data_IF_446073641380
#
_entry.id   IF_446073641380
#
_cell.length_a   1.000
_cell.length_b   1.000
_cell.length_c   1.000
_cell.angle_alpha   90.00
_cell.angle_beta   90.00
_cell.angle_gamma   90.00
#
_symmetry.space_group_name_H-M   'P 1'
#
loop_
_entity.id
_entity.type
_entity.pdbx_description
1 polymer ?
#
# COMPACT_ATOMS: atom_id res chain seq x y z
N UNK A 1 32.20 5.94 12.76
CA UNK A 1 31.42 6.11 13.45
C UNK A 1 29.99 5.49 14.15
N UNK A 2 28.86 5.34 13.26
CA UNK A 2 27.95 5.09 13.60
C UNK A 2 27.79 3.50 13.46
N UNK A 3 28.30 2.65 13.29
CA UNK A 3 28.59 0.57 13.24
C UNK A 3 29.22 0.59 14.60
N UNK A 4 30.22 1.52 15.06
CA UNK A 4 30.84 1.02 16.39
C UNK A 4 29.46 0.82 17.54
N UNK A 5 28.85 2.28 17.58
CA UNK A 5 27.95 2.66 18.25
C UNK A 5 27.07 1.51 18.27
N UNK A 6 26.77 0.89 17.09
CA UNK A 6 25.20 0.19 17.06
C UNK A 6 26.04 -1.28 17.38
N UNK A 7 26.93 -1.69 17.09
CA UNK A 7 27.45 -2.88 17.73
C UNK A 7 27.49 -2.88 19.47
N UNK A 8 27.92 -1.82 19.84
CA UNK A 8 27.73 -1.72 21.61
C UNK A 8 26.57 -1.29 22.16
N UNK A 9 25.21 -0.97 21.16
CA UNK A 9 24.00 -0.80 21.60
C UNK A 9 23.25 -2.24 21.58
N UNK A 10 23.66 -3.01 20.72
CA UNK A 10 23.34 -4.64 20.11
C UNK A 10 24.17 -5.43 21.08
N UNK A 11 25.32 -5.04 21.45
CA UNK A 11 26.43 -5.84 22.90
C UNK A 11 25.50 -5.76 23.82
N UNK A 12 25.29 -4.52 24.30
CA UNK A 12 23.94 -4.53 25.49
C UNK A 12 22.84 -5.34 25.34
N UNK A 13 22.04 -5.21 24.24
CA UNK A 13 20.66 -6.12 24.28
C UNK A 13 21.05 -7.32 24.78
N UNK A 14 22.41 -7.99 24.13
CA UNK A 14 22.61 -9.66 23.79
C UNK A 14 22.82 -9.53 25.81
N UNK A 15 23.48 -8.53 26.53
CA UNK A 15 23.59 -9.25 27.89
C UNK A 15 22.73 -8.55 28.65
N UNK A 16 21.96 -8.06 28.20
CA UNK A 16 20.61 -7.96 29.24
C UNK A 16 19.43 -8.77 29.30
N UNK A 17 19.33 -9.56 27.90
CA UNK A 17 17.77 -10.32 27.57
C UNK A 17 18.64 -11.47 27.18
N UNK A 18 19.69 -12.12 26.54
CA UNK A 18 20.21 -13.46 26.35
C UNK A 18 20.24 -14.06 27.73
N UNK A 19 20.40 -14.04 28.72
CA UNK A 19 20.29 -14.38 30.06
C UNK A 19 18.59 -14.89 30.83
N UNK A 20 17.98 -14.11 30.62
CA UNK A 20 16.35 -14.33 30.59
C UNK A 20 15.74 -15.65 29.52
N UNK A 21 16.57 -16.26 28.65
CA UNK A 21 15.74 -16.74 27.51
C UNK A 21 14.94 -16.56 26.69
N UNK A 22 14.44 -17.10 25.58
CA UNK A 22 13.63 -16.87 24.89
C UNK A 22 13.02 -18.32 24.02
N UNK A 23 11.64 -18.58 24.66
CA UNK A 23 11.38 -19.59 23.97
C UNK A 23 9.76 -19.49 23.05
N UNK A 24 9.81 -18.14 22.31
CA UNK A 24 8.82 -18.20 21.61
C UNK A 24 7.16 -17.90 21.74
N UNK A 25 7.04 -17.80 23.12
CA UNK A 25 5.87 -17.90 23.84
C UNK A 25 5.52 -16.70 24.67
N UNK A 26 4.39 -16.73 25.11
CA UNK A 26 3.97 -15.29 25.87
C UNK A 26 5.32 -15.25 27.23
N UNK A 27 5.20 -16.13 27.54
CA UNK A 27 6.20 -15.91 28.43
C UNK A 27 7.53 -15.32 28.64
N UNK A 28 8.42 -16.12 27.51
CA UNK A 28 9.52 -15.23 27.19
C UNK A 28 9.16 -13.42 26.41
N UNK A 29 7.92 -13.41 25.86
CA UNK A 29 7.64 -11.68 26.11
C UNK A 29 7.56 -11.21 27.63
N UNK A 30 6.95 -11.59 28.49
CA UNK A 30 6.66 -10.82 29.38
C UNK A 30 7.75 -11.00 30.39
N UNK A 31 8.92 -12.03 30.30
CA UNK A 31 10.00 -11.95 31.09
C UNK A 31 11.25 -11.02 30.82
N UNK A 32 10.97 -11.01 29.19
CA UNK A 32 11.77 -9.51 28.70
C UNK A 32 11.37 -8.24 28.89
N UNK A 33 9.83 -8.31 29.22
CA UNK A 33 9.20 -6.96 29.65
C UNK A 33 9.64 -6.84 30.76
N UNK A 34 9.88 -7.57 31.61
CA UNK A 34 9.83 -7.36 33.27
C UNK A 34 11.42 -6.72 33.34
N UNK A 35 12.45 -7.63 32.74
CA UNK A 35 13.87 -7.40 32.65
C UNK A 35 14.06 -6.25 32.22
N UNK A 36 13.47 -5.63 31.37
CA UNK A 36 14.07 -4.42 31.01
C UNK A 36 13.03 -2.87 31.73
N UNK A 37 11.69 -3.42 32.55
CA UNK A 37 11.84 -2.60 33.31
C UNK A 37 12.24 -2.52 34.95
N UNK A 38 13.39 -3.48 34.89
CA UNK A 38 13.96 -3.36 36.47
C UNK A 38 15.48 -2.49 36.35
N UNK A 39 15.69 -2.10 34.92
CA UNK A 39 16.50 -1.32 34.63
C UNK A 39 16.53 0.40 35.19
N UNK A 40 17.87 0.99 35.55
CA UNK A 40 17.65 2.24 35.77
C UNK A 40 17.80 3.00 34.59
N UNK A 41 17.55 4.35 34.97
CA UNK A 41 17.30 5.49 34.51
C UNK A 41 17.25 5.44 32.82
N UNK A 42 15.59 5.12 32.45
CA UNK A 42 15.60 4.74 31.01
C UNK A 42 16.17 3.73 30.27
N UNK A 43 17.14 3.20 30.80
CA UNK A 43 18.23 2.07 29.90
C UNK A 43 17.06 0.98 29.76
N UNK A 44 16.07 0.47 29.92
CA UNK A 44 15.17 -0.79 29.79
C UNK A 44 14.23 -0.03 28.65
N UNK A 45 13.64 1.09 28.86
CA UNK A 45 13.50 1.63 27.26
C UNK A 45 14.24 2.33 26.00
N UNK A 46 15.57 2.54 26.56
CA UNK A 46 16.53 3.02 25.38
C UNK A 46 16.96 1.74 24.86
N UNK A 47 16.44 0.35 25.11
CA UNK A 47 17.02 -0.77 24.64
C UNK A 47 16.20 -1.40 24.33
N UNK A 48 14.36 -1.73 24.27
CA UNK A 48 13.66 -1.84 24.24
C UNK A 48 13.36 -0.72 22.54
N UNK A 49 13.71 0.23 22.60
CA UNK A 49 13.94 1.19 21.12
C UNK A 49 14.72 0.67 20.58
N UNK A 50 16.01 0.41 21.02
CA UNK A 50 17.26 -0.16 20.05
C UNK A 50 16.80 -1.57 19.15
N UNK A 51 16.23 -2.39 19.90
CA UNK A 51 15.67 -3.48 19.48
C UNK A 51 14.52 -3.30 17.75
N UNK A 52 13.78 -2.56 18.00
CA UNK A 52 12.67 -2.17 17.42
C UNK A 52 13.47 -1.34 16.11
N UNK A 53 14.05 -0.38 16.36
CA UNK A 53 14.76 0.12 15.51
C UNK A 53 16.39 -0.74 14.82
N UNK A 54 16.67 -1.49 14.94
CA UNK A 54 17.56 -2.78 14.33
C UNK A 54 16.68 -3.20 13.57
N UNK A 55 15.26 -4.00 14.22
CA UNK A 55 14.36 -4.73 13.11
C UNK A 55 14.00 -3.82 12.13
N UNK A 56 13.96 -2.23 12.76
CA UNK A 56 12.91 -1.63 10.83
C UNK A 56 14.21 -1.78 10.28
N UNK A 57 15.54 -1.62 10.43
CA UNK A 57 16.69 -1.59 9.46
C UNK A 57 16.97 -2.49 8.57
N UNK A 58 16.57 -4.08 9.18
CA UNK A 58 16.61 -4.90 8.79
C UNK A 58 18.41 -5.38 9.65
N UNK A 59 18.31 -4.93 10.27
CA UNK A 59 19.68 -5.33 11.22
C UNK A 59 19.78 -6.63 12.18
N UNK A 60 18.33 -6.50 12.46
CA UNK A 60 18.25 -8.52 13.30
C UNK A 60 18.03 -9.58 12.36
N UNK A 61 19.67 -9.64 11.15
CA UNK A 61 19.69 -10.93 11.17
C UNK A 61 19.53 -12.22 11.71
N UNK A 62 19.20 -13.61 11.22
CA UNK A 62 19.13 -14.71 11.77
C UNK A 62 20.11 -14.95 12.57
N UNK A 63 21.55 -14.88 12.75
CA UNK A 63 22.72 -15.07 13.24
C UNK A 63 22.07 -13.98 14.71
N UNK A 64 22.23 -12.52 14.49
CA UNK A 64 21.75 -11.68 15.67
C UNK A 64 20.99 -12.03 16.35
N UNK A 65 19.50 -12.30 15.47
CA UNK A 65 18.44 -13.35 16.43
C UNK A 65 19.22 -14.23 17.38
N UNK A 66 19.80 -14.95 16.73
CA UNK A 66 19.85 -16.06 17.76
C UNK A 66 21.30 -16.02 18.63
N UNK A 67 21.78 -14.78 18.42
CA UNK A 67 22.64 -14.15 19.61
C UNK A 67 21.80 -13.90 21.07
N UNK A 68 20.97 -13.19 20.49
CA UNK A 68 19.76 -12.70 21.29
C UNK A 68 18.67 -13.68 22.23
N UNK A 69 18.38 -15.07 21.63
CA UNK A 69 17.37 -15.42 22.20
C UNK A 69 17.84 -17.05 22.48
N UNK A 70 19.25 -17.32 22.02
CA UNK A 70 20.57 -18.62 21.89
C UNK A 70 19.71 -19.39 21.09
N UNK A 71 19.03 -19.28 19.90
CA UNK A 71 18.58 -20.53 18.79
C UNK A 71 18.41 -19.48 17.86
N UNK A 72 18.95 -20.10 16.48
CA UNK A 72 18.44 -19.61 15.07
C UNK A 72 17.12 -19.36 15.38
N UNK A 73 16.21 -18.83 14.14
CA UNK A 73 14.89 -18.36 14.26
C UNK A 73 14.63 -20.20 12.80
N UNK A 74 13.51 -21.00 12.84
CA UNK A 74 13.07 -21.85 12.11
C UNK A 74 13.04 -21.26 10.46
N UNK A 75 12.18 -19.76 10.54
CA UNK A 75 11.98 -19.19 9.54
C UNK A 75 12.29 -18.02 10.01
N UNK A 76 12.11 -16.70 8.54
CA UNK A 76 12.36 -15.59 8.51
C UNK A 76 10.89 -14.71 9.20
N UNK A 77 10.01 -15.17 9.38
CA UNK A 77 8.92 -14.74 9.39
C UNK A 77 8.39 -14.78 11.43
N UNK A 78 9.61 -16.27 12.02
CA UNK A 78 9.73 -16.61 13.16
C UNK A 78 9.69 -14.66 13.85
N UNK A 79 11.23 -14.38 13.68
CA UNK A 79 11.89 -12.82 13.87
C UNK A 79 10.68 -11.57 13.83
N UNK A 80 9.85 -11.38 12.60
CA UNK A 80 8.84 -10.79 12.24
C UNK A 80 7.52 -10.48 13.61
N UNK A 81 7.19 -11.86 13.78
CA UNK A 81 6.12 -12.51 14.36
C UNK A 81 6.75 -12.13 15.91
N UNK A 82 7.82 -12.40 16.44
CA UNK A 82 8.60 -12.13 17.71
C UNK A 82 8.57 -10.70 17.99
N UNK A 83 9.25 -9.80 17.13
CA UNK A 83 9.01 -8.75 16.96
C UNK A 83 7.63 -7.94 17.55
N UNK A 84 6.47 -8.19 15.95
CA UNK A 84 5.22 -8.18 16.51
C UNK A 84 4.91 -8.00 17.90
N UNK A 85 5.05 -9.37 18.81
CA UNK A 85 4.63 -9.51 19.98
C UNK A 85 5.08 -9.08 21.11
N UNK A 86 6.93 -8.46 21.14
CA UNK A 86 7.66 -7.65 21.69
C UNK A 86 7.20 -6.32 21.87
N UNK A 87 6.54 -5.87 20.68
CA UNK A 87 6.19 -4.04 20.49
C UNK A 87 5.10 -3.61 20.57
N UNK A 88 3.85 -4.29 20.87
CA UNK A 88 2.47 -4.82 21.64
C UNK A 88 2.64 -4.72 22.87
N UNK A 89 4.12 -5.49 23.63
CA UNK A 89 4.57 -5.53 25.22
C UNK A 89 4.94 -4.17 25.58
N UNK A 90 6.09 -3.85 24.93
CA UNK A 90 6.65 -2.50 24.98
C UNK A 90 5.80 -1.49 25.33
N UNK A 91 5.02 -1.92 24.02
CA UNK A 91 4.11 -0.44 24.13
C UNK A 91 3.03 -0.38 25.07
N UNK A 92 2.47 -1.63 25.93
CA UNK A 92 1.64 -1.61 26.75
C UNK A 92 2.60 -1.52 28.49
N UNK A 93 3.68 -1.74 28.14
CA UNK A 93 4.71 -0.95 29.47
C UNK A 93 5.18 -0.11 29.27
N UNK A 94 4.72 0.64 27.95
CA UNK A 94 5.21 2.45 28.42
C UNK A 94 7.12 2.29 28.12
N UNK A 95 7.67 1.22 27.92
CA UNK A 95 8.89 0.80 26.87
C UNK A 95 9.38 1.87 26.01
N UNK A 96 8.51 1.78 24.60
CA UNK A 96 8.75 2.03 23.89
C UNK A 96 6.98 2.67 23.57
N UNK A 97 6.82 4.05 22.63
CA UNK A 97 5.55 4.59 21.83
C UNK A 97 5.54 3.92 20.36
N UNK A 98 4.20 3.66 19.92
CA UNK A 98 3.85 3.28 18.72
C UNK A 98 4.96 3.94 17.83
N UNK A 99 5.52 3.68 16.82
CA UNK A 99 6.07 4.74 15.91
C UNK A 99 5.41 5.48 14.81
N UNK A 100 5.40 6.30 15.00
CA UNK A 100 5.23 6.89 13.40
C UNK A 100 6.91 7.04 12.93
N UNK A 101 6.95 6.56 11.54
CA UNK A 101 8.54 6.56 11.10
C UNK A 101 8.51 7.73 9.78
N UNK A 102 7.92 9.19 10.20
CA UNK A 102 8.05 10.39 9.28
C UNK A 102 9.48 10.56 8.81
N UNK A 103 10.38 9.75 9.22
CA UNK A 103 11.36 9.72 9.16
C UNK A 103 11.82 9.21 7.65
N UNK A 104 11.60 10.17 6.34
CA UNK A 104 12.18 10.42 5.37
C UNK A 104 12.72 9.11 4.77
N UNK A 105 11.52 8.76 4.32
CA UNK A 105 11.52 7.47 4.04
C UNK A 105 11.46 7.76 1.94
N UNK A 106 12.69 8.42 1.94
CA UNK A 106 12.86 8.21 0.04
C UNK A 106 12.51 7.45 -0.84
N UNK A 107 12.49 6.42 -1.03
CA UNK A 107 11.24 5.41 -1.11
C UNK A 107 11.75 3.53 0.01
N UNK A 108 10.97 3.31 -0.26
CA UNK A 108 10.31 2.18 0.31
C UNK A 108 10.99 1.30 -0.54
N UNK A 109 12.08 0.22 0.68
CA UNK A 109 12.80 -0.40 -0.38
C UNK A 109 11.49 -2.12 0.27
N UNK A 110 11.65 -3.69 -0.30
CA UNK A 110 10.97 -4.56 -0.08
C UNK A 110 11.05 -5.21 0.88
N UNK A 111 12.15 -4.96 1.25
CA UNK A 111 12.94 -5.53 2.80
C UNK A 111 11.85 -4.93 4.52
N UNK A 112 11.73 -3.68 4.20
CA UNK A 112 11.23 -2.80 4.28
C UNK A 112 9.51 -3.00 4.78
N UNK A 113 8.99 -2.86 3.73
CA UNK A 113 7.61 -3.16 3.38
C UNK A 113 7.14 -4.52 4.13
N UNK A 114 8.26 -5.54 3.77
CA UNK A 114 7.48 -6.77 4.06
C UNK A 114 7.51 -7.02 5.80
N UNK A 115 8.74 -6.06 6.64
CA UNK A 115 9.00 -6.39 7.73
C UNK A 115 7.88 -5.64 8.33
N UNK A 116 7.54 -4.11 7.74
CA UNK A 116 6.13 -3.14 7.98
C UNK A 116 5.05 -4.08 7.59
N UNK A 117 4.35 -5.46 6.93
CA UNK A 117 3.62 -5.47 7.09
C UNK A 117 3.31 -6.25 8.24
N UNK A 118 4.21 -6.86 8.94
CA UNK A 118 3.97 -7.69 10.37
C UNK A 118 3.61 -6.89 11.61
N UNK A 119 3.47 -5.72 11.02
CA UNK A 119 3.64 -4.93 12.57
C UNK A 119 2.27 -4.03 12.37
N UNK A 120 1.08 -4.22 13.02
CA UNK A 120 0.09 -3.42 13.34
C UNK A 120 0.30 -1.67 13.88
N UNK A 121 0.64 -1.68 14.78
CA UNK A 121 1.47 -0.57 15.06
C UNK A 121 1.64 0.48 14.47
N UNK A 122 2.68 -0.16 13.63
CA UNK A 122 3.68 0.37 12.85
C UNK A 122 2.88 1.23 11.50
N UNK A 123 3.54 2.79 11.45
CA UNK A 123 2.90 3.14 10.55
C UNK A 123 4.10 3.79 9.93
N UNK A 124 4.18 4.21 8.23
CA UNK A 124 5.21 5.22 7.54
C UNK A 124 4.88 6.19 7.87
N UNK A 125 3.59 6.73 7.69
CA UNK A 125 3.43 8.29 7.86
C UNK A 125 1.67 8.31 8.53
N UNK A 126 1.77 9.52 9.11
CA UNK A 126 0.11 10.12 8.95
C UNK A 126 -0.70 10.21 8.19
N UNK A 127 -0.91 10.32 6.96
CA UNK A 127 -1.60 10.27 6.09
C UNK A 127 -0.79 9.81 4.60
N UNK A 128 -1.34 8.92 4.11
CA UNK A 128 -1.56 8.26 2.27
C UNK A 128 0.13 7.29 2.51
N UNK A 129 -0.41 6.13 3.35
CA UNK A 129 1.19 5.63 3.85
C UNK A 129 0.95 4.49 2.93
N UNK A 130 -0.24 3.84 2.05
CA UNK A 130 -0.76 3.39 1.09
C UNK A 130 -0.12 3.65 -0.09
N UNK A 131 0.31 4.68 -0.44
CA UNK A 131 1.17 6.04 -1.65
C UNK A 131 2.22 5.60 -1.70
N UNK A 132 3.16 5.18 -0.39
CA UNK A 132 4.43 4.85 -0.36
C UNK A 132 4.98 3.44 -1.04
N UNK A 133 3.78 2.72 -0.95
CA UNK A 133 3.68 1.18 -1.65
C UNK A 133 2.90 0.82 -2.76
N UNK A 134 2.69 1.99 -3.42
CA UNK A 134 2.07 2.10 -4.57
C UNK A 134 3.13 2.15 -5.42
N UNK A 135 3.89 1.32 -5.95
CA UNK A 135 5.28 1.34 -6.87
C UNK A 135 5.27 -0.31 -7.26
N UNK A 136 5.17 -0.15 -8.96
CA UNK A 136 4.99 -1.30 -9.28
C UNK A 136 6.55 -2.50 -8.80
N UNK A 137 7.58 -1.81 -8.24
CA UNK A 137 8.29 -2.65 -7.85
C UNK A 137 8.27 -3.74 -6.36
N UNK A 138 7.52 -3.12 -6.02
CA UNK A 138 6.80 -3.46 -4.58
C UNK A 138 5.75 -4.55 -4.62
N UNK A 139 4.95 -4.25 -5.47
CA UNK A 139 3.49 -5.46 -5.60
C UNK A 139 4.06 -6.81 -5.53
N UNK A 140 4.97 -7.45 -6.14
CA UNK A 140 5.47 -8.86 -6.04
C UNK A 140 5.68 -8.67 -4.58
N UNK A 141 6.78 -7.95 -3.65
CA UNK A 141 6.80 -8.39 -2.13
C UNK A 141 5.62 -8.26 -1.04
N UNK A 142 4.33 -7.49 -1.54
CA UNK A 142 3.06 -7.04 -1.01
C UNK A 142 2.33 -7.96 -1.18
N UNK A 143 2.38 -8.40 -2.36
CA UNK A 143 1.59 -10.05 -1.98
C UNK A 143 2.68 -11.08 -1.71
N UNK A 144 3.43 -11.38 -1.89
CA UNK A 144 4.52 -12.75 -1.28
C UNK A 144 4.39 -12.22 0.27
N UNK A 145 4.22 -11.37 0.97
CA UNK A 145 4.30 -10.56 2.38
C UNK A 145 2.45 -11.28 2.49
N UNK A 146 1.83 -10.79 2.21
CA UNK A 146 0.23 -11.38 2.12
C UNK A 146 0.21 -12.88 2.06
N UNK A 147 0.79 -13.78 1.30
CA UNK A 147 1.37 -14.82 1.38
C UNK A 147 1.57 -15.54 2.84
N UNK A 148 2.11 -15.01 3.80
CA UNK A 148 2.66 -15.58 5.02
C UNK A 148 2.14 -15.62 5.77
N UNK A 149 1.34 -16.89 6.54
CA UNK A 149 0.88 -17.15 7.45
C UNK A 149 0.87 -16.46 8.61
N UNK A 150 -0.25 -15.89 9.17
CA UNK A 150 -0.67 -15.18 10.20
C UNK A 150 -0.11 -13.40 10.39
N UNK A 151 0.17 -12.62 9.02
CA UNK A 151 0.52 -11.51 8.42
C UNK A 151 -0.21 -10.71 8.77
N UNK A 152 -0.47 -9.87 10.11
CA UNK A 152 -1.48 -8.79 10.43
C UNK A 152 -2.41 -7.86 9.54
N UNK A 153 -1.43 -7.24 8.83
CA UNK A 153 -1.91 -6.66 7.43
C UNK A 153 -2.34 -7.39 5.99
N UNK A 154 -2.51 -8.88 6.48
CA UNK A 154 -2.62 -9.09 4.80
C UNK A 154 -4.15 -8.57 3.88
N UNK A 155 -5.08 -8.38 4.39
CA UNK A 155 -5.77 -7.88 3.96
C UNK A 155 -5.42 -5.94 3.13
N UNK A 156 -5.10 -5.58 4.15
CA UNK A 156 -4.68 -4.25 3.53
C UNK A 156 -3.68 -4.52 2.10
N UNK A 157 -2.59 -4.98 2.43
CA UNK A 157 -1.93 -5.30 1.59
C UNK A 157 -2.19 -5.86 -0.06
N UNK A 158 -3.88 -6.30 0.13
CA UNK A 158 -4.23 -7.03 -1.16
C UNK A 158 -4.78 -5.26 -1.15
N UNK A 159 -5.36 -4.67 -0.42
CA UNK A 159 -6.23 -3.23 -0.69
C UNK A 159 -5.18 -2.41 -1.77
N UNK A 160 -3.60 -1.96 -1.31
CA UNK A 160 -2.99 -1.79 -1.75
C UNK A 160 -2.42 -2.22 -3.06
N UNK A 161 -2.06 -3.49 -3.18
CA UNK A 161 -2.22 -3.71 -4.66
C UNK A 161 -3.37 -3.63 -5.81
N UNK A 162 -4.65 -3.66 -5.44
CA UNK A 162 -5.92 -3.32 -5.96
C UNK A 162 -6.06 -2.02 -5.93
N UNK A 163 -5.76 -0.86 -5.41
CA UNK A 163 -5.46 0.61 -5.76
C UNK A 163 -4.37 0.64 -6.35
N UNK A 164 -3.09 0.55 -6.11
CA UNK A 164 -2.16 0.56 -7.20
C UNK A 164 -2.75 -0.01 -8.71
N UNK A 165 -2.95 -0.76 -8.81
CA UNK A 165 -3.06 -1.43 -10.45
C UNK A 165 -4.50 -0.78 -10.67
N UNK A 166 -5.39 0.10 -10.35
CA UNK A 166 -6.36 0.71 -10.52
C UNK A 166 -5.77 2.47 -10.73
N UNK A 167 -5.45 2.80 -9.80
CA UNK A 167 -4.80 4.06 -9.91
C UNK A 167 -4.06 4.41 -11.10
N UNK A 168 -3.25 3.40 -11.19
CA UNK A 168 -2.32 3.20 -12.12
C UNK A 168 -2.73 3.32 -13.61
N UNK A 169 -3.74 2.28 -13.75
CA UNK A 169 -4.39 2.37 -15.13
C UNK A 169 -5.48 3.93 -15.11
N UNK A 170 -5.72 4.29 -13.90
CA UNK A 170 -6.88 5.27 -14.32
C UNK A 170 -6.19 6.96 -15.06
N UNK A 171 -4.37 6.82 -14.47
CA UNK A 171 -3.68 7.93 -14.69
C UNK A 171 -3.77 7.62 -16.22
N UNK A 172 -2.90 5.95 -16.56
CA UNK A 172 -2.66 6.20 -18.11
C UNK A 172 -3.83 6.39 -18.78
N UNK A 173 -4.91 6.38 -18.35
CA UNK A 173 -6.66 6.61 -19.35
C UNK A 173 -6.60 8.21 -19.38
N UNK A 174 -6.26 8.94 -18.28
CA UNK A 174 -6.72 10.24 -18.40
C UNK A 174 -5.36 11.07 -18.78
N UNK A 175 -4.00 10.51 -18.63
CA UNK A 175 -2.98 11.19 -19.62
C UNK A 175 -2.89 11.11 -21.52
N UNK A 176 -3.62 9.56 -21.64
CA UNK A 176 -4.16 9.07 -22.40
C UNK A 176 -2.65 8.60 -23.26
N UNK A 177 -1.64 7.73 -22.23
CA UNK A 177 -0.50 7.23 -22.42
C UNK A 177 -0.49 6.34 -21.92
N UNK A 178 -0.15 5.21 -22.41
CA UNK A 178 0.51 3.61 -22.14
C UNK A 178 -0.90 2.93 -21.50
N UNK A 179 -2.09 3.26 -21.87
CA UNK A 179 -3.10 2.43 -20.97
C UNK A 179 -2.91 0.99 -21.40
N UNK A 180 -3.31 0.76 -22.70
CA UNK A 180 -2.93 -0.63 -23.02
C UNK A 180 -2.04 -1.78 -22.54
N UNK A 181 -0.77 -0.60 -22.37
CA UNK A 181 0.41 -1.53 -21.60
C UNK A 181 0.36 -1.62 -20.19
N UNK A 182 -0.68 -0.74 -19.39
CA UNK A 182 -0.38 -0.61 -17.86
C UNK A 182 -1.56 -1.96 -17.87
N UNK A 183 -2.52 -1.52 -18.38
CA UNK A 183 -3.69 -2.74 -17.99
C UNK A 183 -2.59 -4.22 -18.25
N UNK A 184 -2.13 -5.03 -19.08
CA UNK A 184 -1.65 -5.55 -19.11
C UNK A 184 -0.81 -6.02 -18.24
N UNK A 185 -0.15 -4.81 -17.84
CA UNK A 185 0.96 -5.04 -16.44
C UNK A 185 0.31 -5.14 -15.31
N UNK A 186 -0.76 -4.53 -15.22
CA UNK A 186 -1.60 -4.92 -13.84
C UNK A 186 -1.99 -6.25 -13.98
N UNK A 187 -2.93 -7.10 -15.12
CA UNK A 187 -2.94 -8.42 -15.49
C UNK A 187 -1.97 -9.43 -15.41
N UNK A 188 -0.49 -8.78 -15.09
CA UNK A 188 0.47 -10.16 -15.24
C UNK A 188 0.70 -10.24 -13.60
N UNK A 189 0.36 -9.36 -12.50
CA UNK A 189 0.33 -9.65 -11.13
C UNK A 189 -0.72 -10.95 -10.67
N UNK A 190 -1.59 -11.01 -11.54
CA UNK A 190 -2.59 -11.79 -11.10
C UNK A 190 -2.40 -13.40 -10.99
N UNK A 191 -1.65 -13.94 -11.53
CA UNK A 191 -1.05 -15.22 -11.38
C UNK A 191 -0.56 -15.27 -10.00
N UNK A 192 0.39 -14.33 -9.09
CA UNK A 192 0.64 -14.44 -7.55
C UNK A 192 -0.51 -13.76 -6.84
N UNK A 193 -1.72 -12.91 -7.20
CA UNK A 193 -2.40 -12.98 -6.40
C UNK A 193 -3.66 -14.29 -6.41
N UNK A 194 -3.33 -15.17 -7.17
CA UNK A 194 -4.13 -16.24 -7.03
C UNK A 194 -3.27 -17.32 -6.14
N UNK A 195 -2.42 -17.66 -6.24
CA UNK A 195 -1.26 -18.06 -5.47
C UNK A 195 -1.23 -17.90 -4.11
N UNK A 196 -1.49 -16.53 -3.17
CA UNK A 196 -1.79 -16.03 -2.46
C UNK A 196 -2.96 -16.26 -1.80
N UNK A 197 -4.14 -17.00 -2.18
CA UNK A 197 -5.42 -17.16 -1.95
C UNK A 197 -6.62 -15.85 -1.94
N UNK A 198 -5.37 -14.81 -2.77
CA UNK A 198 -6.75 -13.86 -2.76
C UNK A 198 -7.32 -13.88 -4.48
N UNK A 199 -8.07 -14.27 -4.79
CA UNK A 199 -9.34 -14.81 -5.66
C UNK A 199 -9.73 -13.64 -5.97
N UNK A 200 -10.27 -13.03 -6.24
CA UNK A 200 -11.49 -11.87 -5.92
C UNK A 200 -10.09 -10.83 -6.76
N UNK A 201 -9.09 -10.42 -5.96
CA UNK A 201 -8.08 -9.99 -6.24
C UNK A 201 -7.16 -10.07 -8.00
N UNK A 202 -7.52 -11.33 -7.53
CA UNK A 202 -6.86 -11.82 -9.03
C UNK A 202 -7.81 -12.08 -10.23
N UNK A 203 -9.11 -11.81 -10.14
CA UNK A 203 -9.98 -11.99 -10.76
C UNK A 203 -10.07 -10.50 -11.57
N UNK A 204 -10.20 -9.77 -10.41
CA UNK A 204 -10.44 -7.81 -10.54
C UNK A 204 -8.83 -7.36 -12.06
N UNK A 205 -7.06 -8.12 -11.24
CA UNK A 205 -6.72 -7.51 -12.28
C UNK A 205 -6.52 -8.33 -13.57
N UNK A 206 -6.81 -9.65 -13.74
CA UNK A 206 -7.84 -10.37 -15.15
C UNK A 206 -8.45 -9.45 -16.07
N UNK A 207 -9.41 -8.99 -15.02
CA UNK A 207 -10.58 -8.28 -15.75
C UNK A 207 -10.14 -7.18 -16.13
N UNK A 208 -9.29 -6.08 -15.56
CA UNK A 208 -8.26 -5.15 -16.48
C UNK A 208 -7.27 -5.37 -17.59
N UNK A 209 -6.83 -6.37 -17.05
CA UNK A 209 -6.13 -7.06 -18.66
C UNK A 209 -6.73 -7.38 -19.71
N UNK A 210 -8.31 -7.65 -19.62
CA UNK A 210 -9.24 -7.93 -20.61
C UNK A 210 -9.43 -7.01 -21.00
N UNK A 211 -9.38 -5.51 -20.44
CA UNK A 211 -9.78 -4.48 -21.60
C UNK A 211 -8.58 -3.75 -22.43
N UNK A 212 -7.48 -4.48 -22.32
CA UNK A 212 -6.40 -4.17 -23.29
C UNK A 212 -6.53 -5.32 -24.94
N UNK A 213 -7.17 -6.16 -24.72
CA UNK A 213 -7.36 -7.23 -25.65
C UNK A 213 -7.78 -6.62 -27.09
N UNK A 214 -8.63 -5.96 -26.59
CA UNK A 214 -9.93 -5.39 -27.93
C UNK A 214 -11.22 -6.14 -28.49
N UNK A 215 -12.00 -5.77 -28.75
CA UNK A 215 -13.10 -6.18 -29.45
C UNK A 215 -14.54 -5.66 -29.16
N UNK A 216 -15.46 -6.17 -29.68
CA UNK A 216 -16.80 -5.40 -29.79
C UNK A 216 -17.26 -5.70 -27.95
N UNK A 217 -17.65 -3.73 -27.90
CA UNK A 217 -18.45 -3.65 -26.45
C UNK A 217 -19.54 -3.58 -26.60
N UNK A 218 -20.45 -4.13 -24.80
CA UNK A 218 -21.51 -3.31 -25.11
C UNK A 218 -21.94 -2.16 -23.78
N UNK A 219 -23.44 -1.64 -23.49
CA UNK A 219 -23.08 -0.54 -22.82
C UNK A 219 -22.96 -1.31 -21.20
N UNK A 220 -22.89 -2.40 -20.81
CA UNK A 220 -22.62 -3.00 -19.68
C UNK A 220 -20.94 -3.19 -19.45
N UNK A 221 -20.64 -3.54 -20.70
CA UNK A 221 -18.91 -3.60 -21.03
C UNK A 221 -18.43 -1.98 -20.82
N UNK A 222 -19.26 -1.49 -21.39
CA UNK A 222 -18.53 -0.04 -21.81
C UNK A 222 -18.77 0.69 -19.67
N UNK A 223 -19.51 0.50 -18.85
CA UNK A 223 -20.27 0.81 -17.37
C UNK A 223 -18.36 -0.01 -16.86
N UNK A 224 -18.56 -1.00 -16.70
CA UNK A 224 -17.61 -1.80 -16.35
C UNK A 224 -16.37 -1.40 -16.31
N UNK A 225 -15.77 -1.25 -17.58
CA UNK A 225 -14.76 -0.27 -18.28
C UNK A 225 -14.29 1.13 -16.94
N UNK A 226 -15.24 1.57 -16.79
CA UNK A 226 -15.48 2.86 -16.00
C UNK A 226 -15.36 2.47 -14.83
N UNK A 227 -15.78 1.70 -14.03
CA UNK A 227 -15.88 1.25 -12.46
C UNK A 227 -14.71 1.06 -12.52
N UNK A 228 -13.98 -0.09 -13.45
CA UNK A 228 -12.43 -0.33 -12.91
C UNK A 228 -11.44 0.32 -12.93
N UNK A 229 -11.89 1.78 -13.75
CA UNK A 229 -10.40 2.76 -14.07
C UNK A 229 -11.04 4.09 -12.78
N UNK A 230 -11.77 4.13 -11.75
CA UNK A 230 -12.08 4.79 -11.40
C UNK A 230 -10.65 5.08 -9.94
N UNK A 231 -11.09 6.56 -9.52
CA UNK A 231 -9.50 6.92 -8.92
C UNK A 231 -9.73 5.93 -7.25
N UNK A 232 -8.72 5.81 -6.84
CA UNK A 232 -8.68 5.15 -5.73
C UNK A 232 -9.51 3.80 -5.07
N UNK A 233 -11.06 4.22 -5.40
CA UNK A 233 -11.93 3.06 -5.01
C UNK A 233 -12.64 2.86 -6.40
N UNK A 234 -13.20 1.52 -6.36
CA UNK A 234 -14.32 1.29 -7.63
C UNK A 234 -15.58 2.35 -6.95
N UNK A 235 -16.12 3.44 -8.08
CA UNK A 235 -16.94 4.70 -8.04
C UNK A 235 -18.37 4.10 -7.71
N UNK A 236 -19.51 4.20 -7.05
CA UNK A 236 -20.32 3.32 -7.02
C UNK A 236 -21.48 3.98 -8.41
N UNK A 237 -22.18 2.85 -8.93
CA UNK A 237 -22.77 2.95 -10.42
C UNK A 237 -23.59 4.13 -10.23
N UNK A 238 -24.25 4.64 -9.49
CA UNK A 238 -25.06 6.26 -9.68
C UNK A 238 -24.06 7.01 -9.67
N UNK A 239 -22.68 7.36 -9.78
CA UNK A 239 -21.98 7.77 -10.42
C UNK A 239 -21.80 8.46 -11.24
N UNK A 240 -21.46 7.10 -12.05
CA UNK A 240 -21.50 7.08 -13.88
C UNK A 240 -22.08 8.07 -14.34
N UNK A 241 -21.46 9.39 -15.41
CA UNK A 241 -22.25 9.84 -16.64
C UNK A 241 -22.15 8.94 -18.04
N UNK A 242 -21.99 7.87 -17.90
CA UNK A 242 -22.67 6.90 -19.33
C UNK A 242 -22.90 7.93 -20.58
N UNK A 243 -22.71 8.22 -21.49
CA UNK A 243 -23.59 8.52 -22.54
C UNK A 243 -23.33 8.06 -24.03
N UNK A 244 -24.16 7.51 -24.73
CA UNK A 244 -24.34 6.99 -25.99
C UNK A 244 -23.58 7.89 -26.94
N UNK A 245 -23.11 7.81 -27.31
CA UNK A 245 -22.56 8.55 -28.92
C UNK A 245 -22.34 7.49 -30.08
N UNK A 246 -22.47 8.24 -31.31
CA UNK A 246 -21.99 7.85 -32.54
C UNK A 246 -20.94 6.79 -32.51
N UNK A 247 -20.86 5.50 -32.88
CA UNK A 247 -19.58 4.62 -32.56
C UNK A 247 -19.28 3.82 -31.05
N UNK A 248 -20.23 4.42 -30.18
CA UNK A 248 -19.50 3.87 -28.82
C UNK A 248 -20.36 4.71 -27.54
N UNK A 249 -19.77 5.32 -26.92
CA UNK A 249 -19.71 5.55 -25.03
C UNK A 249 -18.89 6.65 -24.76
N UNK A 250 -19.51 7.78 -24.42
CA UNK A 250 -18.22 8.76 -23.51
C UNK A 250 -18.92 8.36 -22.17
N UNK A 251 -17.45 8.69 -20.90
CA UNK A 251 -17.65 8.17 -19.54
C UNK A 251 -16.92 9.48 -19.10
N UNK A 252 -17.13 9.69 -18.03
CA UNK A 252 -16.14 10.69 -17.41
C UNK A 252 -15.47 9.07 -16.07
N UNK A 253 -13.97 9.97 -16.06
CA UNK A 253 -12.78 9.41 -15.46
C UNK A 253 -13.18 10.32 -14.30
N UNK A 254 -13.59 9.73 -13.16
CA UNK A 254 -13.99 10.39 -11.96
C UNK A 254 -12.56 10.44 -10.74
N UNK A 255 -11.76 11.61 -11.01
CA UNK A 255 -10.96 12.11 -10.49
C UNK A 255 -11.01 13.17 -9.46
N UNK A 256 -9.87 13.60 -8.80
CA UNK A 256 -10.00 14.71 -7.68
C UNK A 256 -9.74 15.87 -8.32
N UNK A 257 -10.70 16.95 -8.68
CA UNK A 257 -10.72 18.27 -8.93
C UNK A 257 -9.85 18.27 -10.52
N UNK A 258 -9.86 17.18 -11.55
CA UNK A 258 -10.44 17.76 -13.17
C UNK A 258 -10.67 16.17 -13.91
N UNK A 259 -12.22 16.52 -14.34
CA UNK A 259 -13.02 15.56 -14.86
C UNK A 259 -12.50 15.93 -16.36
N UNK A 260 -11.83 14.41 -17.08
CA UNK A 260 -11.45 14.02 -18.29
C UNK A 260 -12.97 12.79 -18.77
N UNK A 261 -12.84 12.88 -20.30
CA UNK A 261 -14.05 11.79 -20.66
C UNK A 261 -13.17 10.97 -21.37
N UNK A 262 -13.57 9.88 -21.27
CA UNK A 262 -13.01 8.68 -21.98
C UNK A 262 -14.09 8.24 -23.28
N UNK A 263 -13.79 7.63 -24.11
CA UNK A 263 -14.77 6.94 -25.06
C UNK A 263 -13.94 5.83 -25.79
N UNK A 264 -14.99 5.14 -25.25
CA UNK A 264 -14.94 3.43 -25.40
C UNK A 264 -15.54 3.57 -27.22
N UNK A 265 -15.00 3.16 -28.10
CA UNK A 265 -15.31 2.51 -29.02
C UNK A 265 -16.23 1.04 -29.37
N UNK A 266 -17.20 0.47 -29.67
CA UNK A 266 -18.47 -0.07 -29.76
C UNK A 266 -17.65 -1.43 -29.99
N UNK A 267 -17.31 -0.94 -31.50
CA UNK A 267 -16.66 -2.17 -32.18
C UNK A 267 -15.37 -2.80 -31.63
N UNK A 268 -14.23 -1.90 -31.07
CA UNK A 268 -13.05 -2.09 -30.67
C UNK A 268 -12.79 -2.29 -28.91
N UNK A 269 -13.81 -1.80 -28.42
CA UNK A 269 -13.54 -1.91 -26.90
C UNK A 269 -12.46 -0.47 -26.88
N UNK A 270 -11.69 0.04 -27.36
CA UNK A 270 -10.60 0.71 -27.11
C UNK A 270 -10.86 1.65 -26.19
N UNK A 271 -10.08 2.28 -25.43
CA UNK A 271 -10.20 3.56 -24.66
C UNK A 271 -9.60 4.59 -25.29
N UNK A 272 -10.14 5.92 -25.26
CA UNK A 272 -9.68 7.20 -25.37
C UNK A 272 -9.54 8.59 -24.38
N UNK A 273 -8.47 9.07 -24.10
CA UNK A 273 -8.93 10.09 -23.30
C UNK A 273 -9.31 11.34 -24.56
N UNK A 274 -10.42 11.91 -24.20
CA UNK A 274 -11.01 13.17 -24.73
C UNK A 274 -11.15 14.39 -23.86
N UNK A 275 -10.74 15.58 -24.48
CA UNK A 275 -10.49 16.53 -23.49
C UNK A 275 -12.35 16.98 -23.59
N UNK A 276 -12.93 17.31 -22.48
CA UNK A 276 -13.97 18.48 -22.66
C UNK A 276 -14.16 19.39 -23.60
N UNK A 277 -15.02 19.42 -24.83
CA UNK A 277 -15.25 20.05 -25.48
C UNK A 277 -15.04 21.69 -24.59
N UNK A 278 -14.56 22.45 -24.74
CA UNK A 278 -14.26 24.23 -24.33
C UNK A 278 -15.92 24.65 -23.72
N UNK A 279 -16.22 24.73 -23.01
CA UNK A 279 -17.74 25.20 -22.96
C UNK A 279 -17.79 25.99 -23.60
N UNK A 280 -18.51 25.43 -25.01
CA UNK A 280 -19.14 27.36 -25.99
C UNK A 280 -19.54 27.95 -24.93
N UNK A 281 -18.69 29.61 -25.05
CA UNK A 281 -19.03 30.43 -23.92
C UNK A 281 -20.55 30.76 -24.56
N UNK A 282 -21.47 30.32 -24.07
CA UNK A 282 -23.33 30.48 -24.13
C UNK A 282 -23.00 32.67 -23.77
N UNK A 283 -22.86 33.21 -24.90
CA UNK A 283 -22.90 34.58 -25.04
C UNK A 283 -23.54 34.67 -24.60
N UNK A 284 -24.45 34.96 -23.10
CA UNK A 284 -25.46 35.90 -22.44
C UNK A 284 -25.47 36.72 -23.64
N UNK A 285 -26.79 37.14 -24.02
CA UNK A 285 -27.19 38.36 -24.54
C UNK A 285 -27.67 39.15 -23.35
N UNK A 286 -27.12 40.12 -23.08
CA UNK A 286 -27.67 41.32 -21.79
C UNK A 286 -28.62 41.81 -22.47
N UNK A 287 -30.04 41.39 -21.58
CA UNK A 287 -30.76 42.04 -22.19
C UNK A 287 -30.23 43.35 -21.94
N UNK A 288 -30.60 44.62 -22.50
CA UNK A 288 -30.26 46.14 -23.00
C UNK A 288 -31.00 47.12 -21.58
N UNK A 289 -30.55 47.31 -21.12
CA UNK A 289 -30.97 48.63 -20.08
C UNK A 289 -29.78 49.76 -19.63
N UNK A 290 -29.88 50.55 -19.89
CA UNK A 290 -30.00 52.07 -19.73
C UNK A 290 -30.33 53.05 -20.92
N UNK A 291 -31.23 54.36 -20.29
CA UNK A 291 -31.56 54.77 -19.21
C UNK A 291 -30.30 55.86 -18.79
N UNK A 292 -30.50 56.69 -19.49
CA UNK A 292 -30.91 57.94 -18.97
C UNK A 292 -30.09 59.24 -19.82
N UNK A 293 -30.60 60.29 -19.44
CA UNK A 293 -30.41 61.91 -19.52
C UNK A 293 -30.06 62.44 -20.91
N UNK A 294 -31.15 63.29 -21.22
CA UNK A 294 -31.40 64.63 -21.53
C UNK A 294 -32.56 65.04 -21.82
#
# INVERSE_FOLDING_TARGET
MARARQRAEFARLVEVLAPVGWQGDERSVEAWVLRLRELPDDEGAQLARNLLRAYRHGLLLPERWAELTGAPPQRASDIDDAVRRLWDAFAAAGLAKPYRTEENLGRIRAGLARRWAWQPRWSLMSQDEDLLLMDDALVPTLLAAAAEPGVPKRQYLLEIVAHHARDSCCQAAYHGQELEATLRRAAGWAPQAREVGAPELAAYLERLGSHAVGGPVDRAGAEQRLLDLGRCQEPPRSALDLRTVEGGWDGWLILSGRNRRLRIDAATGRMTSISPEPARKRRARRPGKTAEES
#
